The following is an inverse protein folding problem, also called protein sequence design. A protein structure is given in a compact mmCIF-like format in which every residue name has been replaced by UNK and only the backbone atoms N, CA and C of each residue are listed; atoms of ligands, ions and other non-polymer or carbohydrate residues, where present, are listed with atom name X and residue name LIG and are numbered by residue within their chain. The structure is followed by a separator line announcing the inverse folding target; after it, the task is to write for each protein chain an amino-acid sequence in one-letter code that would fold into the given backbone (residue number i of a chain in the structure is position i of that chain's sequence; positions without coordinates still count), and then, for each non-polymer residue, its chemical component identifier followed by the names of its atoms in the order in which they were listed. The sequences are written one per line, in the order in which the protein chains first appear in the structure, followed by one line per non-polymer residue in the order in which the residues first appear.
data_IF_937506459482
#
_entry.id   IF_937506459482
#
_cell.length_a   1.000
_cell.length_b   1.000
_cell.length_c   1.000
_cell.angle_alpha   90.00
_cell.angle_beta   90.00
_cell.angle_gamma   90.00
#
_symmetry.space_group_name_H-M   'P 1'
#
loop_
_entity.id
_entity.type
_entity.pdbx_description
1 polymer ?
#
# COMPACT_ATOMS: atom_id res chain seq x y z
N UNK A 1 -0.25 0.94 -11.42
CA UNK A 1 -0.34 2.42 -10.43
C UNK A 1 -1.81 2.90 -10.96
N UNK A 2 -2.63 3.45 -9.33
CA UNK A 2 -3.39 3.74 -9.40
C UNK A 2 -3.30 5.12 -8.71
N UNK A 3 -3.56 6.64 -9.12
CA UNK A 3 -3.30 7.66 -8.78
C UNK A 3 -4.99 8.41 -8.26
N UNK A 4 -4.74 9.03 -7.93
CA UNK A 4 -5.82 10.18 -7.32
C UNK A 4 -5.75 10.74 -6.05
N UNK A 5 -7.07 11.88 -5.86
CA UNK A 5 -6.81 12.21 -4.79
C UNK A 5 -7.30 11.35 -3.45
N UNK A 6 -7.57 11.98 -2.37
CA UNK A 6 -8.37 11.02 -1.16
C UNK A 6 -9.57 10.89 -1.44
N UNK A 7 -10.47 9.91 -0.92
CA UNK A 7 -11.57 9.54 -1.01
C UNK A 7 -12.23 9.09 -2.30
N UNK A 8 -11.04 9.06 -3.54
CA UNK A 8 -11.47 8.60 -4.56
C UNK A 8 -11.30 6.98 -4.94
N UNK A 9 -11.34 5.74 -3.91
CA UNK A 9 -11.62 4.81 -4.32
C UNK A 9 -10.46 3.79 -4.65
N UNK A 10 -8.92 4.52 -4.11
CA UNK A 10 -7.77 3.61 -4.49
C UNK A 10 -7.46 2.59 -3.87
N UNK A 11 -7.76 2.27 -2.62
CA UNK A 11 -7.25 1.21 -2.42
C UNK A 11 -8.41 0.28 -2.16
N UNK A 12 -9.63 0.49 -2.15
CA UNK A 12 -10.78 -0.47 -2.09
C UNK A 12 -10.58 -0.64 -3.74
N UNK A 13 -9.94 -0.46 -4.62
CA UNK A 13 -9.90 -1.02 -5.98
C UNK A 13 -8.66 -2.06 -6.05
N UNK A 14 -7.43 -1.42 -5.08
CA UNK A 14 -6.18 -2.35 -4.90
C UNK A 14 -6.95 -3.57 -3.88
N UNK A 15 -6.86 -3.16 -3.33
CA UNK A 15 -7.65 -4.39 -2.31
C UNK A 15 -8.57 -5.58 -2.70
N UNK A 16 -9.78 -4.89 -3.47
CA UNK A 16 -10.30 -5.85 -3.58
C UNK A 16 -10.26 -6.61 -5.00
N UNK A 17 -8.79 -5.60 -6.04
CA UNK A 17 -8.23 -7.07 -7.18
C UNK A 17 -7.34 -7.61 -6.27
N UNK A 18 -6.45 -6.90 -5.74
CA UNK A 18 -5.67 -8.45 -5.03
C UNK A 18 -6.06 -9.58 -3.98
N UNK A 19 -7.15 -9.48 -3.36
CA UNK A 19 -8.10 -10.41 -2.65
C UNK A 19 -8.90 -11.16 -3.92
N UNK A 20 -9.55 -11.06 -5.19
CA UNK A 20 -10.25 -11.29 -6.15
C UNK A 20 -8.73 -12.43 -6.73
N UNK A 21 -7.38 -11.93 -6.85
CA UNK A 21 -6.43 -12.94 -7.76
C UNK A 21 -6.41 -13.72 -6.35
N UNK A 22 -6.37 -13.79 -4.20
CA UNK A 22 -6.26 -14.60 -4.30
C UNK A 22 -6.72 -15.55 -3.83
N UNK A 23 -8.18 -15.34 -4.06
CA UNK A 23 -9.45 -16.51 -4.43
C UNK A 23 -9.34 -17.01 -5.09
N UNK A 24 -8.68 -16.75 -6.55
CA UNK A 24 -8.05 -17.45 -7.51
C UNK A 24 -7.46 -18.35 -7.31
N UNK A 25 -6.58 -18.24 -6.75
CA UNK A 25 -5.36 -19.04 -6.45
C UNK A 25 -4.38 -18.43 -7.42
N UNK A 26 -3.99 -17.06 -7.98
CA UNK A 26 -3.75 -16.40 -8.81
C UNK A 26 -2.34 -15.76 -8.06
N UNK A 27 -2.54 -15.92 -6.97
CA UNK A 27 -1.11 -15.04 -5.80
C UNK A 27 -1.63 -15.85 -4.70
N UNK A 28 -0.41 -16.25 -4.14
CA UNK A 28 -0.44 -16.86 -2.85
C UNK A 28 -0.37 -15.93 -1.62
N UNK A 29 0.12 -14.96 -1.57
CA UNK A 29 -0.19 -14.35 -0.12
C UNK A 29 -0.62 -12.54 -0.97
N UNK A 30 -0.83 -11.73 0.08
CA UNK A 30 -0.97 -10.60 -0.55
C UNK A 30 0.03 -9.89 0.85
N UNK A 31 1.03 -8.72 0.66
CA UNK A 31 1.74 -7.93 1.27
C UNK A 31 1.81 -6.85 1.30
N UNK A 32 1.43 -6.16 2.21
CA UNK A 32 0.89 -4.19 2.12
C UNK A 32 1.59 -3.72 2.92
N UNK A 33 2.47 -2.90 2.20
CA UNK A 33 3.81 -2.16 2.83
C UNK A 33 2.45 -0.65 3.01
N UNK A 34 2.44 -0.18 4.31
CA UNK A 34 1.88 1.24 4.50
C UNK A 34 2.98 2.43 5.60
N UNK A 35 2.52 3.72 5.36
CA UNK A 35 2.95 4.51 6.50
C UNK A 35 2.39 4.47 7.47
N UNK A 36 3.27 3.95 8.59
CA UNK A 36 2.63 4.06 10.24
C UNK A 36 2.91 4.64 10.79
N UNK A 37 3.43 6.03 10.32
CA UNK A 37 3.93 7.34 11.06
C UNK A 37 2.56 7.85 10.76
N UNK A 38 1.57 8.84 11.84
CA UNK A 38 0.73 9.37 12.07
C UNK A 38 0.89 10.77 11.15
N UNK A 39 0.05 11.59 11.00
CA UNK A 39 0.36 12.75 10.37
C UNK A 39 1.22 13.49 11.20
N UNK A 40 2.03 14.83 10.33
CA UNK A 40 3.17 15.40 11.04
C UNK A 40 3.13 15.88 12.48
N UNK A 41 1.75 16.24 13.23
CA UNK A 41 1.06 16.85 14.37
C UNK A 41 1.48 15.61 15.64
N UNK A 42 1.00 14.06 15.04
CA UNK A 42 1.06 13.24 16.27
C UNK A 42 1.97 12.66 16.87
N UNK A 43 2.02 12.39 18.02
CA UNK A 43 3.32 11.83 19.08
C UNK A 43 3.57 10.51 18.38
N UNK A 44 4.99 10.18 18.29
CA UNK A 44 5.53 9.02 17.43
C UNK A 44 4.68 7.33 18.29
N UNK A 45 4.08 6.98 17.63
CA UNK A 45 3.22 5.66 17.50
C UNK A 45 4.34 4.68 18.63
N UNK A 46 5.44 5.31 19.84
CA UNK A 46 5.71 4.60 20.47
C UNK A 46 5.34 3.97 21.90
N UNK A 47 4.15 4.29 22.04
CA UNK A 47 3.63 3.89 23.66
C UNK A 47 1.99 3.53 23.52
N UNK A 48 1.81 2.89 22.20
CA UNK A 48 0.36 1.99 22.38
C UNK A 48 1.34 0.74 22.96
N UNK A 49 0.38 0.12 24.11
CA UNK A 49 0.61 -1.32 24.41
C UNK A 49 -0.12 -2.80 23.08
N UNK A 50 0.97 -3.17 23.03
CA UNK A 50 0.60 -4.26 22.14
C UNK A 50 1.46 -5.23 21.28
N UNK A 51 1.18 -6.33 20.48
CA UNK A 51 2.01 -6.72 19.77
C UNK A 51 2.15 -5.76 18.19
N UNK A 52 3.26 -6.09 17.89
CA UNK A 52 3.50 -5.59 16.76
C UNK A 52 2.16 -5.69 15.28
N UNK A 53 1.53 -7.04 15.56
CA UNK A 53 0.40 -6.94 14.64
C UNK A 53 -0.68 -6.47 14.60
N UNK A 54 -0.86 -6.20 16.43
CA UNK A 54 -2.00 -5.61 17.24
C UNK A 54 -2.23 -4.36 16.66
N UNK A 55 -1.09 -3.21 16.93
CA UNK A 55 -0.78 -2.34 16.39
C UNK A 55 -0.89 -1.66 14.86
N UNK A 56 -0.54 -2.84 13.80
CA UNK A 56 -0.66 -2.67 12.30
C UNK A 56 -2.06 -2.65 12.05
N UNK A 57 -2.76 -3.49 12.62
CA UNK A 57 -4.84 -3.95 12.62
C UNK A 57 -5.19 -2.66 12.60
N UNK A 58 -4.67 -1.86 13.99
CA UNK A 58 -5.37 -0.87 14.46
C UNK A 58 -4.83 0.33 13.62
N UNK A 59 -4.13 0.29 12.80
CA UNK A 59 -3.77 1.33 11.46
C UNK A 59 -4.68 2.02 10.69
N UNK A 60 -5.19 2.63 10.05
CA UNK A 60 -5.49 3.21 8.85
C UNK A 60 -6.23 1.96 8.03
N UNK A 61 -4.97 1.44 8.04
CA UNK A 61 -4.90 0.42 6.90
C UNK A 61 -5.69 -1.12 6.98
N UNK A 62 -5.33 -1.11 8.42
CA UNK A 62 -5.61 -2.55 8.99
C UNK A 62 -7.46 -2.25 9.44
N UNK A 63 -8.06 -0.87 9.85
CA UNK A 63 -9.10 -0.64 9.83
C UNK A 63 -10.35 -1.00 8.77
N UNK A 64 -9.66 -0.11 7.50
CA UNK A 64 -9.84 -0.59 6.52
C UNK A 64 -10.24 -1.85 5.89
N UNK A 65 -9.11 -2.84 6.25
CA UNK A 65 -8.94 -4.35 5.50
C UNK A 65 -10.48 -4.90 6.57
N UNK A 66 -10.59 -5.04 8.12
CA UNK A 66 -11.41 -5.17 9.14
C UNK A 66 -12.78 -4.65 8.44
N UNK A 67 -12.95 -3.46 8.09
CA UNK A 67 -14.57 -3.05 7.36
C UNK A 67 -14.62 -3.67 5.91
N UNK A 68 -13.55 -4.21 5.05
CA UNK A 68 -14.08 -4.69 3.79
C UNK A 68 -14.16 -6.43 3.97
N UNK A 69 -13.64 -7.04 4.86
CA UNK A 69 -13.70 -8.10 4.97
C UNK A 69 -14.96 -8.96 6.05
N UNK A 70 -15.32 -7.84 6.81
CA UNK A 70 -16.45 -7.61 7.62
C UNK A 70 -16.31 -7.82 8.82
N UNK A 71 -15.17 -8.42 9.81
CA UNK A 71 -14.65 -8.84 10.90
C UNK A 71 -13.35 -8.88 11.43
N UNK A 72 -12.89 -8.17 12.09
CA UNK A 72 -11.37 -8.42 12.78
C UNK A 72 -10.85 -10.00 12.58
N UNK A 73 -11.34 -10.87 13.24
CA UNK A 73 -10.79 -12.19 13.24
C UNK A 73 -10.87 -12.97 11.71
N UNK A 74 -11.82 -12.54 10.77
CA UNK A 74 -10.90 -12.79 9.29
C UNK A 74 -9.94 -12.56 9.04
N UNK A 75 -9.00 -10.90 9.57
CA UNK A 75 -7.86 -10.67 9.08
C UNK A 75 -6.81 -11.46 9.48
N UNK A 76 -6.90 -11.24 10.86
CA UNK A 76 -6.11 -12.14 11.64
C UNK A 76 -6.17 -13.21 11.14
N UNK A 77 -7.05 -14.41 10.71
CA UNK A 77 -7.12 -15.24 10.01
C UNK A 77 -6.42 -15.43 8.96
N UNK A 78 -6.27 -14.39 8.37
CA UNK A 78 -5.48 -14.40 7.11
C UNK A 78 -3.87 -14.20 7.28
N UNK A 79 -3.51 -13.64 8.60
CA UNK A 79 -2.31 -13.23 8.83
C UNK A 79 -2.00 -14.41 9.64
N UNK A 80 -2.34 -15.51 10.27
CA UNK A 80 -2.05 -16.49 10.76
C UNK A 80 -1.85 -17.78 9.62
N UNK A 81 -2.73 -17.81 8.94
CA UNK A 81 -2.39 -18.38 7.52
C UNK A 81 -1.60 -18.24 6.55
N UNK A 82 -0.85 -16.70 7.04
CA UNK A 82 0.02 -16.66 6.13
C UNK A 82 -0.12 -16.02 4.98
N UNK A 83 -1.57 -15.57 4.45
CA UNK A 83 -2.01 -15.25 3.68
C UNK A 83 -1.97 -13.73 3.17
N UNK A 84 -2.04 -13.04 4.42
CA UNK A 84 -1.84 -11.64 4.41
C UNK A 84 -0.81 -11.35 5.82
N UNK A 85 0.18 -10.67 4.95
CA UNK A 85 1.20 -9.27 5.76
C UNK A 85 0.78 -8.25 5.32
N UNK A 86 1.17 -7.64 7.14
CA UNK A 86 1.34 -5.79 6.91
C UNK A 86 2.14 -5.29 7.57
N UNK A 87 3.25 -4.98 6.88
CA UNK A 87 3.98 -4.28 6.72
C UNK A 87 4.56 -3.10 7.25
N UNK A 88 5.52 -1.89 8.11
CA UNK A 88 5.91 -0.47 7.59
C UNK A 88 6.72 -0.04 6.60
N UNK A 89 6.44 0.80 5.66
CA UNK A 89 7.84 1.02 4.84
C UNK A 89 9.09 0.82 5.64
N UNK A 90 9.51 1.03 6.59
CA UNK A 90 10.93 0.86 7.34
C UNK A 90 11.06 -0.60 6.90
N UNK A 91 10.64 -1.37 6.70
CA UNK A 91 10.96 -3.24 6.81
C UNK A 91 11.17 -3.28 5.82
N UNK A 92 10.67 -2.85 4.52
CA UNK A 92 11.19 -2.96 3.04
C UNK A 92 12.49 -3.68 2.95
N UNK A 93 13.45 -2.90 3.19
CA UNK A 93 14.75 -3.19 3.76
C UNK A 93 15.45 -4.90 4.36
N UNK A 94 14.64 -5.29 4.76
CA UNK A 94 14.37 -6.82 5.25
C UNK A 94 13.72 -7.89 4.75
N UNK A 95 12.79 -7.91 4.20
CA UNK A 95 11.43 -8.36 3.29
C UNK A 95 11.84 -8.84 2.16
N UNK A 96 12.17 -10.45 1.51
CA UNK A 96 11.64 -10.71 0.44
C UNK A 96 10.36 -11.08 0.14
N UNK A 97 10.03 -10.88 -1.16
CA UNK A 97 8.13 -11.29 -1.45
C UNK A 97 8.47 -12.78 -1.70
N UNK A 98 7.58 -13.70 -2.14
CA UNK A 98 7.69 -15.04 -2.59
C UNK A 98 7.09 -14.91 -3.91
N UNK A 99 7.23 -15.74 -4.82
CA UNK A 99 7.07 -15.91 -6.26
C UNK A 99 5.21 -15.64 -6.16
N UNK A 100 4.71 -15.59 -7.09
CA UNK A 100 2.89 -15.56 -7.17
C UNK A 100 2.35 -14.35 -5.80
N UNK A 101 3.13 -13.51 -5.17
CA UNK A 101 2.65 -12.51 -4.25
C UNK A 101 1.87 -11.20 -4.92
N UNK A 102 0.86 -10.94 -4.12
CA UNK A 102 0.45 -9.60 -4.42
C UNK A 102 1.02 -8.35 -3.51
N UNK A 103 1.67 -7.59 -4.18
CA UNK A 103 2.59 -6.26 -3.41
C UNK A 103 1.43 -5.13 -3.87
N UNK A 104 1.21 -4.59 -2.18
CA UNK A 104 0.78 -3.13 -2.12
C UNK A 104 1.39 -2.38 -1.83
N UNK A 105 1.19 -1.13 -2.05
CA UNK A 105 2.13 0.09 -1.37
C UNK A 105 1.55 1.33 -0.96
N UNK A 106 0.53 1.70 -0.54
CA UNK A 106 0.02 2.17 -0.03
C UNK A 106 0.35 4.05 0.39
N UNK A 107 -0.81 4.58 -0.19
CA UNK A 107 0.13 5.68 -0.05
C UNK A 107 1.34 5.95 -0.50
N UNK A 108 1.77 5.52 -1.75
CA UNK A 108 3.59 5.73 -1.96
C UNK A 108 3.68 7.02 -2.22
N UNK A 109 2.68 8.25 -2.53
CA UNK A 109 3.33 9.61 -2.64
C UNK A 109 4.10 9.30 -2.05
N UNK A 110 4.73 9.06 -0.70
CA UNK A 110 5.31 9.54 0.83
C UNK A 110 6.39 8.85 0.79
N UNK A 111 6.63 8.22 -0.71
CA UNK A 111 8.17 6.94 -0.96
C UNK A 111 9.08 7.65 -1.80
N UNK A 112 10.48 8.16 -1.28
CA UNK A 112 11.42 8.70 -2.12
C UNK A 112 11.73 7.54 -3.11
N UNK A 113 12.70 8.18 -4.02
CA UNK A 113 13.27 7.03 -5.64
C UNK A 113 13.93 5.88 -4.60
N UNK A 114 14.57 6.22 -3.79
CA UNK A 114 14.98 5.51 -2.86
C UNK A 114 14.90 4.20 -2.87
N UNK A 115 13.46 4.37 -1.67
CA UNK A 115 12.68 3.49 -1.49
C UNK A 115 12.15 2.64 -2.09
N UNK A 116 11.26 3.26 -3.05
CA UNK A 116 10.60 3.19 -4.04
C UNK A 116 11.24 1.59 -4.69
N UNK A 117 12.49 2.22 -5.48
CA UNK A 117 13.41 1.26 -5.94
C UNK A 117 13.74 0.32 -5.09
N UNK A 118 14.19 -0.08 -3.63
CA UNK A 118 14.14 -0.69 -3.14
C UNK A 118 13.21 -1.92 -2.62
N UNK A 119 11.73 -1.01 -2.75
CA UNK A 119 11.04 -2.36 -2.87
C UNK A 119 10.14 -2.69 -3.88
N UNK A 120 10.41 -2.38 -4.84
CA UNK A 120 10.07 -3.16 -6.27
C UNK A 120 11.16 -3.86 -6.95
N UNK A 121 12.58 -3.97 -6.32
CA UNK A 121 13.92 -4.66 -6.39
C UNK A 121 13.40 -6.25 -5.61
N UNK A 122 12.48 -6.29 -4.45
CA UNK A 122 12.25 -7.30 -3.15
C UNK A 122 10.81 -7.85 -3.97
N UNK A 123 10.38 -7.70 -4.99
CA UNK A 123 9.17 -8.47 -5.93
C UNK A 123 9.57 -9.74 -6.77
N UNK A 124 9.22 -10.55 -6.22
CA UNK A 124 9.50 -11.82 -6.50
C UNK A 124 8.67 -12.28 -8.08
N UNK A 125 9.01 -13.01 -9.23
CA UNK A 125 8.74 -13.35 -10.29
C UNK A 125 7.22 -14.12 -10.23
N UNK A 126 6.16 -13.98 -11.20
CA UNK A 126 4.98 -13.76 -11.63
C UNK A 126 4.20 -13.44 -10.10
N UNK A 127 4.73 -11.99 -9.43
CA UNK A 127 4.11 -11.60 -8.68
C UNK A 127 3.29 -10.29 -8.99
N UNK A 128 2.20 -9.78 -8.32
CA UNK A 128 1.42 -8.42 -9.47
C UNK A 128 1.66 -7.43 -8.02
N UNK A 129 1.75 -6.48 -8.56
CA UNK A 129 2.54 -5.18 -7.88
C UNK A 129 1.53 -4.01 -7.91
N UNK A 130 0.69 -3.61 -6.95
CA UNK A 130 -0.27 -2.31 -7.06
C UNK A 130 0.23 -1.18 -6.31
N UNK A 131 0.27 0.08 -6.64
CA UNK A 131 1.03 1.59 -6.17
C UNK A 131 -0.12 2.10 -6.11
N UNK A 132 -0.71 2.72 -5.02
CA UNK A 132 -1.43 3.63 -4.90
C UNK A 132 -0.83 5.29 -4.54
N UNK A 133 -1.48 6.17 -4.96
CA UNK A 133 -1.05 7.48 -4.28
C UNK A 133 -1.59 8.76 -4.51
N UNK A 134 -1.39 9.67 -4.20
CA UNK A 134 -1.75 11.26 -4.65
C UNK A 134 -0.76 11.86 -5.11
N UNK A 135 0.10 11.71 -6.01
CA UNK A 135 1.24 12.59 -6.73
C UNK A 135 1.08 14.48 -6.75
N UNK A 136 -0.11 14.66 -6.50
CA UNK A 136 -0.50 15.81 -6.32
C UNK A 136 -0.40 16.99 -5.51
N UNK A 137 -1.06 16.22 -5.00
CA UNK A 137 -2.13 17.38 -3.10
C UNK A 137 -1.50 16.71 -1.98
N UNK A 138 -1.09 15.56 -1.75
CA UNK A 138 -0.81 14.79 -0.62
C UNK A 138 0.85 14.36 -0.01
N UNK A 139 1.24 15.41 -0.31
CA UNK A 139 2.51 14.19 -0.42
C UNK A 139 3.20 15.33 1.33
N UNK A 140 2.80 14.49 2.66
CA UNK A 140 3.27 14.70 4.22
C UNK A 140 4.55 15.35 3.84
N UNK A 141 5.62 15.06 3.27
CA UNK A 141 6.78 15.96 3.36
C UNK A 141 7.17 16.44 2.36
N UNK A 142 7.88 17.44 2.45
CA UNK A 142 8.10 18.32 1.42
C UNK A 142 9.36 17.60 0.35
N UNK A 143 10.72 17.00 1.31
CA UNK A 143 11.39 16.33 1.18
C UNK A 143 11.03 14.72 -0.35
N UNK A 144 9.78 14.52 -0.41
CA UNK A 144 9.08 13.84 -1.17
C UNK A 144 8.26 14.30 -2.29
N UNK A 145 8.39 15.86 -2.64
CA UNK A 145 7.79 16.39 -3.98
C UNK A 145 8.42 16.58 -4.76
N UNK A 146 8.55 16.46 -6.07
CA UNK A 146 9.04 17.35 -7.03
C UNK A 146 9.84 15.61 -7.66
N UNK A 147 10.92 16.09 -8.00
CA UNK A 147 11.82 15.20 -8.73
C UNK A 147 12.15 13.78 -7.70
N UNK A 148 12.08 14.32 -6.33
CA UNK A 148 12.67 12.83 -5.08
C UNK A 148 11.76 11.95 -5.25
N UNK A 149 10.24 12.28 -5.80
CA UNK A 149 8.84 11.02 -5.44
C UNK A 149 8.81 9.74 -6.24
N UNK A 150 9.58 8.89 -5.41
CA UNK A 150 9.09 7.62 -6.20
C UNK A 150 7.85 7.31 -7.38
N UNK A 151 7.05 7.45 -6.95
CA UNK A 151 5.75 7.31 -7.93
C UNK A 151 5.94 7.51 -8.97
N UNK A 152 6.29 9.51 -9.10
CA UNK A 152 6.16 9.89 -10.42
C UNK A 152 7.83 9.37 -11.15
N UNK A 153 8.99 8.53 -10.75
CA UNK A 153 9.94 8.15 -11.11
C UNK A 153 9.26 6.77 -11.68
N UNK A 154 9.01 6.16 -10.83
CA UNK A 154 8.04 4.92 -11.62
C UNK A 154 7.16 4.96 -12.88
N UNK A 155 6.16 6.12 -12.85
CA UNK A 155 5.66 6.68 -13.70
C UNK A 155 6.60 6.68 -14.95
N UNK A 156 7.71 7.32 -14.97
CA UNK A 156 8.57 8.10 -15.79
C UNK A 156 9.32 6.75 -16.40
N UNK A 157 10.00 5.77 -16.04
CA UNK A 157 10.76 4.79 -16.19
C UNK A 157 9.58 4.18 -16.99
N UNK A 158 8.23 2.96 -16.12
CA UNK A 158 8.12 2.13 -16.72
C UNK A 158 6.55 2.99 -17.56
N UNK A 159 6.64 4.11 -18.04
CA UNK A 159 5.41 4.09 -19.08
C UNK A 159 5.71 3.98 -20.28
N UNK A 160 4.77 3.66 -21.04
CA UNK A 160 5.00 1.96 -22.62
C UNK A 160 5.33 0.64 -22.11
N UNK A 161 5.91 0.29 -21.09
CA UNK A 161 6.89 -1.19 -20.69
C UNK A 161 5.26 -2.21 -20.78
N UNK A 162 5.52 -3.38 -20.93
CA UNK A 162 4.05 -4.00 -21.27
C UNK A 162 3.46 -4.34 -20.08
N UNK A 163 5.11 -4.69 -19.00
CA UNK A 163 4.26 -4.86 -17.71
C UNK A 163 3.90 -4.10 -16.41
N UNK A 164 3.58 -2.51 -17.43
CA UNK A 164 3.04 -1.38 -16.52
C UNK A 164 1.52 -1.18 -17.20
N UNK A 165 0.87 -0.40 -15.60
CA UNK A 165 -0.27 0.15 -16.00
C UNK A 165 -0.69 1.39 -15.09
N UNK A 166 -1.19 2.50 -15.54
CA UNK A 166 -1.65 3.34 -14.95
C UNK A 166 -2.94 4.13 -14.98
N UNK A 167 -3.41 4.25 -13.91
CA UNK A 167 -4.54 5.14 -14.26
C UNK A 167 -4.91 6.08 -13.07
N UNK A 168 -5.46 7.28 -13.51
CA UNK A 168 -6.14 8.00 -12.44
C UNK A 168 -7.22 8.69 -12.28
N UNK A 169 -7.51 8.16 -11.17
CA UNK A 169 -9.40 8.30 -10.52
C UNK A 169 -9.53 10.24 -10.62
N UNK A 170 -10.57 10.55 -10.62
CA UNK A 170 -10.64 11.66 -10.59
C UNK A 170 -11.56 12.36 -9.71
N UNK A 171 -12.89 11.45 -9.51
CA UNK A 171 -14.41 10.85 -8.70
C UNK A 171 -13.62 11.09 -7.40
N UNK A 172 -14.42 11.72 -6.84
CA UNK A 172 -14.53 11.78 -4.98
C UNK A 172 -15.64 11.36 -4.51
N UNK A 173 -15.74 10.57 -4.02
CA UNK A 173 -16.74 9.28 -3.57
C UNK A 173 -17.21 9.50 -2.01
N UNK A 174 -15.80 10.50 -1.36
CA UNK A 174 -16.09 11.24 0.20
C UNK A 174 -17.55 12.50 0.58
N UNK A 175 -17.79 12.64 1.65
CA UNK A 175 -18.82 13.91 1.52
C UNK A 175 -18.27 15.09 1.00
N UNK A 176 -19.69 16.29 0.53
CA UNK A 176 -18.94 17.24 -0.51
C UNK A 176 -18.05 18.48 0.39
N UNK A 177 -17.44 17.87 1.92
CA UNK A 177 -16.92 18.89 2.42
C UNK A 177 -14.74 18.14 2.16
N UNK A 178 -15.31 17.24 1.61
CA UNK A 178 -13.83 16.61 1.09
C UNK A 178 -12.64 16.78 0.54
#
# INVERSE_FOLDING_TARGET
MIKGPAGSGKTILSLGYLFHLLERNKINKIIIFCNTVATQNSAKLGYLPGTRDEKLLDSQIGLMLISKIGERLGVERLIDEGKLALLPFSDIRGYETEPRSGVYFSEAQNLDIVLMKLGLQRIDNDSVCIIDGDSKAQVDDVAFSGHSNGMRRVSKVYRGEKIYGEVELQNIYRSEIA
#
